data_IF_130844093937
#
_entry.id   IF_130844093937
#
_cell.length_a   1.000
_cell.length_b   1.000
_cell.length_c   1.000
_cell.angle_alpha   90.00
_cell.angle_beta   90.00
_cell.angle_gamma   90.00
#
_symmetry.space_group_name_H-M   'P 1'
#
loop_
_entity.id
_entity.type
_entity.pdbx_description
1 polymer ?
#
# COMPACT_ATOMS: atom_id res chain seq x y z
N UNK A 1 13.32 -21.48 -0.70
CA UNK A 1 11.70 -21.86 -1.41
C UNK A 1 11.15 -20.44 -1.53
N UNK A 2 10.25 -20.56 -2.40
CA UNK A 2 9.66 -19.17 -3.35
C UNK A 2 8.10 -19.00 -2.05
N UNK A 3 7.87 -17.63 -1.94
CA UNK A 3 6.37 -17.34 -1.09
C UNK A 3 5.32 -17.83 -2.69
N UNK A 4 4.33 -17.86 -2.41
CA UNK A 4 3.31 -17.76 -3.14
C UNK A 4 3.07 -16.38 -3.53
N UNK A 5 2.78 -16.13 -4.68
CA UNK A 5 2.20 -15.01 -5.03
C UNK A 5 0.74 -14.32 -4.77
N UNK A 6 0.50 -13.37 -3.88
CA UNK A 6 -0.63 -12.98 -3.14
C UNK A 6 -2.01 -12.54 -4.12
N UNK A 7 -3.56 -12.62 -3.40
CA UNK A 7 -4.10 -12.04 -4.46
C UNK A 7 -4.48 -10.49 -4.29
N UNK A 8 -4.50 -9.70 -5.27
CA UNK A 8 -5.09 -8.20 -4.53
C UNK A 8 -6.04 -7.92 -4.20
N UNK A 9 -6.66 -7.52 -3.00
CA UNK A 9 -8.11 -6.70 -3.04
C UNK A 9 -8.07 -5.52 -2.47
N UNK A 10 -8.68 -4.65 -2.66
CA UNK A 10 -8.96 -3.29 -2.97
C UNK A 10 -10.12 -2.96 -1.89
N UNK A 11 -9.71 -1.84 -1.06
CA UNK A 11 -11.02 -1.46 -0.35
C UNK A 11 -11.84 -0.30 -0.61
N UNK A 12 -12.94 0.04 -0.64
CA UNK A 12 -13.39 1.00 -1.06
C UNK A 12 -13.09 2.01 -1.25
N UNK A 13 -12.55 2.50 -0.46
CA UNK A 13 -11.72 3.24 -0.06
C UNK A 13 -10.31 4.18 -0.16
N UNK A 14 -9.86 2.76 -0.39
CA UNK A 14 -8.65 2.59 -1.53
C UNK A 14 -8.79 2.84 -3.17
N UNK A 15 -10.19 2.42 -3.59
CA UNK A 15 -10.62 2.77 -4.94
C UNK A 15 -10.62 4.35 -5.45
N UNK A 16 -11.21 4.69 -4.13
CA UNK A 16 -11.48 6.04 -4.21
C UNK A 16 -10.26 7.17 -4.10
N UNK A 17 -9.53 6.65 -3.17
CA UNK A 17 -8.16 7.50 -2.74
C UNK A 17 -7.25 7.23 -4.03
N UNK A 18 -7.60 6.23 -5.30
CA UNK A 18 -6.57 5.37 -6.28
C UNK A 18 -7.26 7.02 -7.27
N UNK A 19 -8.33 7.33 -7.56
CA UNK A 19 -9.14 7.86 -8.43
C UNK A 19 -8.49 9.08 -8.52
N UNK A 20 -8.45 9.96 -6.63
CA UNK A 20 -7.86 10.84 -6.32
C UNK A 20 -6.11 11.42 -7.27
N UNK A 21 -5.68 10.18 -6.81
CA UNK A 21 -4.12 10.45 -7.07
C UNK A 21 -3.86 10.54 -8.22
N UNK A 22 -5.06 9.57 -9.48
CA UNK A 22 -4.88 9.83 -10.77
C UNK A 22 -4.92 11.11 -11.18
N UNK A 23 -5.98 11.82 -10.43
CA UNK A 23 -6.55 13.14 -10.72
C UNK A 23 -5.43 14.29 -10.81
N UNK A 24 -4.46 14.18 -9.56
CA UNK A 24 -3.64 14.82 -9.63
C UNK A 24 -2.81 14.22 -10.03
N UNK A 25 -2.37 13.45 -11.24
CA UNK A 25 -1.32 13.29 -11.98
C UNK A 25 -0.34 12.71 -11.78
N UNK A 26 -0.24 11.88 -10.21
CA UNK A 26 0.19 10.62 -9.68
C UNK A 26 0.85 9.90 -10.84
N UNK A 27 2.28 9.05 -10.82
CA UNK A 27 2.54 7.98 -11.97
C UNK A 27 2.61 6.94 -11.35
N UNK A 28 1.38 6.10 -11.88
CA UNK A 28 1.00 4.95 -11.46
C UNK A 28 1.60 3.82 -11.57
N UNK A 29 2.72 4.04 -11.91
CA UNK A 29 3.23 2.65 -12.97
C UNK A 29 4.16 2.90 -11.09
N UNK A 30 5.05 3.62 -10.59
CA UNK A 30 5.50 3.86 -9.20
C UNK A 30 4.67 2.73 -8.24
N UNK A 31 2.99 2.90 -8.11
CA UNK A 31 2.24 1.85 -7.39
C UNK A 31 2.26 1.09 -7.58
N UNK A 32 2.31 0.83 -9.35
CA UNK A 32 2.18 -0.92 -9.81
C UNK A 32 3.46 -1.82 -9.46
N UNK A 33 4.61 -0.95 -9.17
CA UNK A 33 5.94 -1.66 -9.08
C UNK A 33 6.07 -1.89 -7.32
N UNK A 34 5.18 -0.96 -6.73
CA UNK A 34 5.57 -1.61 -5.14
C UNK A 34 4.52 -2.68 -4.87
N UNK A 35 3.28 -2.53 -5.50
CA UNK A 35 2.19 -3.49 -5.67
C UNK A 35 2.84 -4.94 -6.28
N UNK A 36 3.11 -4.22 -6.89
CA UNK A 36 4.02 -5.88 -7.25
C UNK A 36 4.71 -6.67 -6.83
N UNK A 37 5.61 -5.95 -6.12
CA UNK A 37 6.73 -6.60 -4.91
C UNK A 37 6.42 -7.02 -4.13
N UNK A 38 4.79 -6.67 -3.47
CA UNK A 38 4.33 -7.14 -2.59
C UNK A 38 3.37 -8.39 -2.85
N UNK A 39 2.75 -8.18 -4.05
CA UNK A 39 1.83 -9.68 -3.97
C UNK A 39 3.10 -10.66 -4.37
N UNK A 40 4.38 -10.36 -4.66
CA UNK A 40 5.41 -11.59 -4.38
C UNK A 40 5.68 -11.95 -3.39
N UNK A 41 5.49 -11.09 -2.39
CA UNK A 41 6.07 -11.26 -0.82
C UNK A 41 7.57 -11.21 -0.96
N UNK A 42 7.97 -10.00 -1.97
CA UNK A 42 9.47 -9.51 -1.64
C UNK A 42 9.77 -8.31 -1.19
N UNK A 43 10.93 -8.67 -0.37
CA UNK A 43 11.41 -7.70 0.69
C UNK A 43 11.50 -5.76 -0.24
N UNK A 44 10.55 -4.97 0.43
CA UNK A 44 10.55 -4.04 -0.32
C UNK A 44 12.04 -2.95 0.10
N UNK A 45 12.62 -2.33 -1.06
CA UNK A 45 14.26 -1.67 -0.80
C UNK A 45 13.86 -1.00 0.46
N UNK A 46 14.68 -0.42 0.95
CA UNK A 46 14.64 0.51 2.24
C UNK A 46 14.04 2.08 2.01
N UNK A 47 14.34 2.67 0.64
CA UNK A 47 13.74 3.62 0.53
C UNK A 47 12.55 3.62 0.38
N UNK A 48 11.71 2.90 -0.14
CA UNK A 48 9.97 2.65 0.31
C UNK A 48 9.86 2.72 2.11
N UNK A 49 10.95 2.64 3.46
CA UNK A 49 10.44 3.04 4.23
C UNK A 49 9.24 1.93 4.58
N UNK A 50 8.63 0.52 3.98
CA UNK A 50 8.19 0.05 4.63
C UNK A 50 8.34 -0.85 6.50
N UNK A 51 7.13 0.23 7.13
CA UNK A 51 6.98 -0.29 8.66
C UNK A 51 5.72 -0.59 9.02
N UNK A 52 5.41 -1.25 10.00
CA UNK A 52 4.29 -1.59 10.74
C UNK A 52 4.17 0.03 11.49
N UNK A 53 2.26 -0.12 11.28
CA UNK A 53 1.77 1.14 11.93
C UNK A 53 0.96 0.98 13.42
N UNK A 54 1.07 1.55 14.54
CA UNK A 54 0.22 1.42 15.31
C UNK A 54 -1.10 2.30 15.86
N UNK A 55 -1.39 2.28 17.05
CA UNK A 55 -2.70 2.91 17.50
C UNK A 55 -3.91 2.22 16.79
N UNK A 56 -4.51 3.00 15.64
CA UNK A 56 -5.45 2.90 15.12
C UNK A 56 -5.60 2.24 14.38
N UNK A 57 -4.43 2.01 13.44
CA UNK A 57 -3.75 1.25 11.96
C UNK A 57 -3.22 0.22 12.85
N UNK A 58 -3.22 -0.23 13.65
CA UNK A 58 -2.34 -1.50 14.55
C UNK A 58 -2.64 -2.78 13.51
N UNK A 59 -2.01 -3.72 13.09
CA UNK A 59 -2.03 -4.88 12.25
C UNK A 59 -2.04 -4.37 10.89
N UNK A 60 -1.95 -2.94 10.33
CA UNK A 60 -1.39 -2.85 9.15
C UNK A 60 -0.08 -1.98 9.23
N UNK A 61 0.33 -1.96 7.81
CA UNK A 61 1.97 -1.34 7.05
C UNK A 61 1.52 0.00 6.31
N UNK A 62 2.40 0.42 6.17
CA UNK A 62 2.54 1.41 5.29
C UNK A 62 4.34 1.13 4.65
N UNK A 63 4.03 2.07 3.61
CA UNK A 63 5.40 2.10 2.79
C UNK A 63 5.46 3.54 1.70
N UNK A 64 6.20 4.20 1.96
CA UNK A 64 6.63 5.55 0.89
C UNK A 64 6.67 5.27 -1.01
N UNK A 65 5.92 5.24 -1.57
CA UNK A 65 5.58 5.15 -3.08
C UNK A 65 6.42 6.59 -3.77
N UNK A 66 6.54 7.83 -2.72
CA UNK A 66 7.03 8.99 -2.93
C UNK A 66 7.08 9.31 -1.84
N UNK A 67 8.01 10.44 -1.59
CA UNK A 67 8.09 11.47 0.19
C UNK A 67 6.80 11.73 0.81
N UNK A 68 5.82 11.81 -0.36
CA UNK A 68 4.42 11.89 0.90
C UNK A 68 3.26 11.44 -0.54
N UNK A 69 3.40 10.04 -0.71
CA UNK A 69 2.75 9.23 -1.40
C UNK A 69 2.99 7.78 -0.77
N UNK A 70 2.14 7.65 0.03
CA UNK A 70 1.86 6.52 0.96
C UNK A 70 0.88 5.03 0.77
N UNK A 71 0.97 3.84 0.73
CA UNK A 71 -0.03 2.90 0.13
C UNK A 71 0.03 2.52 1.95
N UNK A 72 -0.89 2.38 2.40
CA UNK A 72 -1.18 1.35 3.56
C UNK A 72 -1.96 0.17 3.07
N UNK A 73 -1.64 -0.92 3.54
CA UNK A 73 -1.88 -2.22 3.82
C UNK A 73 -1.60 -3.12 4.48
N UNK A 74 -2.27 -4.56 4.47
CA UNK A 74 -2.23 -5.42 5.14
C UNK A 74 -2.37 -6.76 4.04
N UNK A 75 -1.33 -7.75 4.66
CA UNK A 75 -1.28 -9.45 4.26
C UNK A 75 -1.74 -9.69 5.27
N UNK A 76 -3.11 -10.92 4.44
CA UNK A 76 -3.93 -11.79 5.02
C UNK A 76 -2.90 -12.75 4.78
N UNK A 77 -2.32 -13.79 5.40
CA UNK A 77 -1.38 -15.01 5.25
C UNK A 77 -2.30 -15.56 5.32
N UNK A 78 -3.60 -16.56 6.09
CA UNK A 78 -4.17 -17.33 5.81
C UNK A 78 -4.82 -17.33 4.40
N UNK A 79 -5.58 -16.36 3.68
CA UNK A 79 -6.49 -15.98 2.62
C UNK A 79 -5.15 -16.02 1.52
N UNK A 80 -3.95 -15.62 1.36
CA UNK A 80 -3.01 -15.15 0.62
C UNK A 80 -3.51 -13.75 0.22
N UNK A 81 -3.75 -12.69 0.54
CA UNK A 81 -4.50 -11.47 0.44
C UNK A 81 -3.47 -10.31 0.81
N UNK A 82 -3.37 -9.43 -0.37
CA UNK A 82 -2.97 -7.92 0.14
C UNK A 82 -3.94 -7.11 -0.32
N UNK A 83 -4.26 -7.08 0.89
CA UNK A 83 -5.32 -6.34 1.01
C UNK A 83 -4.51 -4.39 1.56
N UNK A 84 -4.85 -3.94 -0.24
CA UNK A 84 -4.68 -2.50 -0.46
C UNK A 84 -5.99 -1.30 0.51
N UNK A 85 -5.17 -1.25 1.30
CA UNK A 85 -6.73 0.02 2.47
C UNK A 85 -6.35 1.05 2.21
N UNK A 86 -5.31 1.81 2.16
CA UNK A 86 -5.49 3.49 1.51
C UNK A 86 -4.26 3.80 1.20
N UNK A 87 -4.80 4.81 0.09
CA UNK A 87 -3.72 5.54 -0.72
C UNK A 87 -3.26 7.20 -0.99
N UNK A 88 -2.24 8.01 -0.65
CA UNK A 88 -2.52 9.35 -0.39
C UNK A 88 -1.63 9.97 -0.03
N UNK A 89 -1.57 11.39 0.41
CA UNK A 89 -0.91 11.59 1.00
C UNK A 89 -1.05 11.51 2.52
N UNK A 90 -0.22 12.06 3.36
CA UNK A 90 0.02 11.83 4.96
C UNK A 90 -1.00 12.49 5.48
N UNK A 91 -1.50 13.74 4.73
CA UNK A 91 -2.80 15.23 5.02
C UNK A 91 -4.17 13.76 4.73
N UNK A 92 -4.11 13.17 3.47
CA UNK A 92 -5.02 12.72 3.02
C UNK A 92 -5.62 11.30 4.22
N UNK A 93 -4.64 11.08 5.03
CA UNK A 93 -5.01 9.58 5.19
C UNK A 93 -4.93 10.30 7.20
N UNK A 94 -3.72 10.83 7.23
CA UNK A 94 -4.11 10.64 8.93
C UNK A 94 -4.39 12.10 9.62
N UNK A 95 -4.78 13.18 8.52
CA UNK A 95 -4.97 14.65 9.43
C UNK A 95 -6.69 14.89 8.87
N UNK A 96 -7.02 15.31 10.18
CA UNK A 96 -8.59 15.76 10.00
C UNK A 96 -8.80 16.83 9.75
#
# INVERSE_FOLDING_TARGET
MEKPVLHLKQTSQFKKDLRRMVKRGADMKLLDEVVSLLLRQEVLPENYKDHPLTGNWSGYRDCHIEPDWILIYRIEEDSLVLLATRTGTHSDIFDN
#
